data_IF_480319942606
#
_entry.id   IF_480319942606
#
_cell.length_a   1.000
_cell.length_b   1.000
_cell.length_c   1.000
_cell.angle_alpha   90.00
_cell.angle_beta   90.00
_cell.angle_gamma   90.00
#
_symmetry.space_group_name_H-M   'P 1'
#
loop_
_entity.id
_entity.type
_entity.pdbx_description
1 polymer ?
#
# COMPACT_ATOMS: atom_id res chain seq x y z
N UNK A 1 63.57 47.36 -17.46
CA UNK A 1 63.20 46.20 -18.22
C UNK A 1 61.57 46.23 -18.33
N UNK A 2 61.19 45.56 -19.15
CA UNK A 2 59.67 45.21 -19.76
C UNK A 2 57.97 45.51 -18.61
N UNK A 3 57.68 46.96 -19.14
CA UNK A 3 56.13 46.61 -19.78
C UNK A 3 55.38 45.74 -19.52
N UNK A 4 54.21 46.11 -19.29
CA UNK A 4 53.32 47.32 -18.82
C UNK A 4 52.04 46.53 -18.30
N UNK A 5 51.18 47.17 -17.29
CA UNK A 5 50.51 48.02 -17.73
C UNK A 5 49.19 47.42 -18.82
N UNK A 6 47.81 47.59 -18.41
CA UNK A 6 46.89 47.91 -18.16
C UNK A 6 45.15 47.75 -18.98
N UNK A 7 44.01 48.09 -17.97
CA UNK A 7 42.99 48.04 -18.78
C UNK A 7 42.07 46.89 -18.79
N UNK A 8 40.66 46.66 -17.70
CA UNK A 8 39.65 47.32 -18.60
C UNK A 8 39.11 46.26 -19.49
N UNK A 9 38.56 45.20 -19.26
CA UNK A 9 36.67 45.23 -18.67
C UNK A 9 35.96 45.16 -20.09
N UNK A 10 34.61 44.94 -19.68
CA UNK A 10 33.34 44.95 -20.19
C UNK A 10 32.62 43.90 -21.44
N UNK A 11 32.00 42.91 -21.35
CA UNK A 11 31.39 42.82 -21.85
C UNK A 11 30.86 41.49 -23.22
N UNK A 12 30.05 41.11 -22.80
CA UNK A 12 29.26 40.87 -24.54
C UNK A 12 29.47 39.04 -25.38
N UNK A 13 27.86 38.39 -25.06
CA UNK A 13 27.23 38.08 -26.78
C UNK A 13 27.83 36.57 -26.80
N UNK A 14 27.07 36.02 -27.35
CA UNK A 14 26.62 34.59 -27.89
C UNK A 14 26.42 33.32 -27.18
N UNK A 15 24.94 32.62 -27.06
CA UNK A 15 24.13 33.07 -28.26
C UNK A 15 24.31 31.30 -28.32
N UNK A 16 23.45 30.06 -28.72
CA UNK A 16 23.39 29.33 -29.36
C UNK A 16 24.31 28.32 -28.89
N UNK A 17 24.21 26.61 -28.62
CA UNK A 17 23.03 25.93 -29.78
C UNK A 17 22.78 24.18 -28.37
N UNK A 18 21.78 23.82 -28.81
CA UNK A 18 20.99 22.77 -27.94
C UNK A 18 21.86 21.77 -28.36
N UNK A 19 22.24 20.58 -27.09
CA UNK A 19 22.71 19.47 -27.62
C UNK A 19 21.91 18.17 -26.76
N UNK A 20 20.70 17.77 -26.83
CA UNK A 20 19.66 16.51 -26.70
C UNK A 20 21.35 15.15 -27.18
N UNK A 21 21.24 14.79 -25.86
CA UNK A 21 22.03 13.60 -25.72
C UNK A 21 21.41 12.51 -26.17
N UNK A 22 21.26 12.10 -27.73
CA UNK A 22 20.66 11.31 -27.81
C UNK A 22 21.64 9.82 -27.89
N UNK A 23 21.31 9.17 -26.68
CA UNK A 23 22.55 8.06 -26.41
C UNK A 23 21.68 6.76 -27.52
N UNK A 24 22.86 6.75 -28.38
CA UNK A 24 21.92 5.74 -29.74
C UNK A 24 22.71 4.10 -28.98
N UNK A 25 21.74 2.96 -29.32
CA UNK A 25 21.97 1.47 -28.48
C UNK A 25 22.64 0.95 -29.91
N UNK A 26 23.65 0.83 -30.05
CA UNK A 26 23.77 -0.17 -31.24
C UNK A 26 23.90 -1.54 -31.12
N UNK A 27 22.45 -1.81 -32.41
CA UNK A 27 22.48 -3.01 -32.55
C UNK A 27 23.45 -4.05 -33.71
N UNK A 28 23.99 -4.66 -32.91
CA UNK A 28 25.02 -5.66 -33.95
C UNK A 28 25.63 -7.00 -33.48
N UNK A 29 24.36 -7.90 -33.95
CA UNK A 29 24.54 -8.75 -34.56
C UNK A 29 25.46 -10.30 -34.50
N UNK A 30 25.07 -11.40 -34.47
CA UNK A 30 25.41 -12.45 -34.00
C UNK A 30 24.03 -13.48 -34.49
N UNK A 31 23.30 -14.31 -35.31
CA UNK A 31 23.47 -14.81 -36.23
C UNK A 31 24.35 -16.10 -35.41
N UNK A 32 23.55 -17.35 -35.66
CA UNK A 32 23.35 -18.67 -36.13
C UNK A 32 21.86 -19.18 -36.62
N UNK A 33 21.97 -20.21 -37.39
CA UNK A 33 21.29 -21.22 -38.08
C UNK A 33 20.38 -22.56 -37.74
N UNK A 34 19.66 -23.34 -37.44
CA UNK A 34 18.92 -23.77 -38.45
C UNK A 34 17.12 -24.16 -38.43
N UNK A 35 16.79 -23.58 -39.14
CA UNK A 35 16.07 -24.77 -39.82
C UNK A 35 15.04 -25.60 -39.38
N UNK A 36 13.99 -25.67 -39.57
CA UNK A 36 12.85 -26.23 -40.09
C UNK A 36 12.06 -27.80 -38.91
N UNK A 37 11.41 -27.33 -38.36
CA UNK A 37 10.65 -28.41 -37.88
C UNK A 37 8.87 -27.82 -37.36
N UNK A 38 8.62 -27.24 -38.81
CA UNK A 38 7.21 -26.64 -38.93
C UNK A 38 6.67 -28.00 -39.15
N UNK A 39 6.00 -28.90 -37.97
CA UNK A 39 4.68 -29.01 -38.16
C UNK A 39 4.33 -30.38 -36.96
N UNK A 40 5.31 -30.56 -36.56
CA UNK A 40 4.69 -32.27 -35.24
C UNK A 40 4.69 -31.99 -34.11
N UNK A 41 4.50 -30.39 -33.23
CA UNK A 41 4.45 -30.81 -31.84
C UNK A 41 3.13 -29.86 -31.05
N UNK A 42 2.26 -30.02 -32.32
CA UNK A 42 1.02 -29.54 -32.09
C UNK A 42 -0.01 -31.14 -31.11
N UNK A 43 0.27 -32.09 -31.14
CA UNK A 43 0.04 -33.22 -30.35
C UNK A 43 0.31 -33.58 -28.63
N UNK A 44 0.70 -32.51 -27.87
CA UNK A 44 1.07 -32.31 -26.99
C UNK A 44 -0.11 -31.11 -26.15
N UNK A 45 -1.82 -31.42 -26.83
CA UNK A 45 -2.78 -30.78 -25.93
C UNK A 45 -3.82 -31.93 -25.35
N UNK A 46 -4.14 -31.88 -24.50
CA UNK A 46 -5.32 -32.82 -23.51
C UNK A 46 -4.67 -34.47 -23.33
N UNK A 47 -4.03 -34.03 -21.99
CA UNK A 47 -4.39 -34.69 -20.78
C UNK A 47 -3.86 -34.85 -19.09
N UNK A 48 -4.85 -33.79 -18.90
CA UNK A 48 -4.42 -33.61 -17.21
C UNK A 48 -6.04 -32.53 -16.26
N UNK A 49 -7.14 -33.43 -17.25
CA UNK A 49 -8.35 -33.03 -16.89
C UNK A 49 -9.12 -34.48 -16.59
N UNK A 50 -8.46 -35.40 -15.51
CA UNK A 50 -9.34 -36.54 -15.26
C UNK A 50 -8.62 -36.97 -13.95
N UNK A 51 -8.82 -36.29 -12.88
CA UNK A 51 -8.61 -36.97 -11.75
C UNK A 51 -10.16 -36.78 -10.11
N UNK A 52 -10.87 -38.24 -10.41
CA UNK A 52 -11.66 -38.27 -9.54
C UNK A 52 -12.82 -37.80 -9.06
N UNK A 53 -13.84 -37.38 -10.07
CA UNK A 53 -15.30 -37.43 -8.96
C UNK A 53 -15.76 -38.45 -8.40
N UNK A 54 -16.76 -38.41 -7.05
CA UNK A 54 -17.27 -39.10 -6.29
C UNK A 54 -16.74 -38.98 -5.21
N UNK A 55 -17.40 -39.22 -3.79
CA UNK A 55 -18.43 -39.41 -3.25
C UNK A 55 -18.88 -38.20 -1.97
N UNK A 56 -20.31 -38.39 -1.74
CA UNK A 56 -21.39 -38.69 -2.16
C UNK A 56 -22.29 -37.58 -1.33
N UNK A 57 -23.70 -37.93 -1.63
CA UNK A 57 -24.84 -37.13 -0.96
C UNK A 57 -25.17 -37.65 0.50
N UNK A 58 -25.17 -36.55 1.44
CA UNK A 58 -26.39 -36.26 2.46
C UNK A 58 -27.28 -35.51 2.18
N UNK A 59 -28.57 -35.54 2.18
CA UNK A 59 -29.93 -34.13 2.31
C UNK A 59 -30.14 -34.80 3.86
N UNK A 60 -30.02 -33.81 4.47
CA UNK A 60 -31.10 -34.12 5.55
C UNK A 60 -31.83 -32.89 5.80
N UNK A 61 -32.91 -33.37 5.43
CA UNK A 61 -34.46 -32.14 5.57
C UNK A 61 -34.42 -31.71 6.75
N UNK A 62 -34.86 -30.71 7.06
CA UNK A 62 -35.27 -30.25 8.80
C UNK A 62 -36.41 -29.39 8.12
N UNK A 63 -37.78 -29.49 9.13
CA UNK A 63 -39.06 -29.00 8.55
C UNK A 63 -39.12 -27.44 8.67
N UNK A 64 -39.89 -26.59 7.82
CA UNK A 64 -39.87 -25.59 8.03
C UNK A 64 -40.05 -24.82 9.30
N UNK A 65 -39.68 -23.49 9.82
CA UNK A 65 -40.27 -23.02 11.26
C UNK A 65 -40.48 -21.95 10.40
N UNK A 66 -42.12 -21.17 10.14
CA UNK A 66 -42.64 -20.31 10.24
C UNK A 66 -41.62 -18.50 10.17
N UNK A 67 -42.19 -17.98 9.68
CA UNK A 67 -41.96 -16.42 9.37
C UNK A 67 -41.71 -15.45 10.71
N UNK A 68 -40.59 -15.18 11.31
CA UNK A 68 -40.67 -13.63 11.75
C UNK A 68 -40.08 -12.56 10.85
N UNK A 69 -40.39 -12.12 9.81
CA UNK A 69 -39.86 -10.29 9.78
C UNK A 69 -39.50 -9.66 10.64
N UNK A 70 -38.62 -9.51 11.24
CA UNK A 70 -38.80 -8.38 12.45
C UNK A 70 -38.01 -7.44 11.63
N UNK A 71 -39.09 -6.32 10.95
CA UNK A 71 -38.64 -5.17 10.70
C UNK A 71 -38.20 -4.25 11.73
N UNK A 72 -36.68 -4.59 11.49
CA UNK A 72 -36.07 -3.85 12.71
C UNK A 72 -34.75 -3.81 13.16
N UNK A 73 -33.82 -3.84 12.07
CA UNK A 73 -32.38 -4.38 12.41
C UNK A 73 -31.23 -3.39 11.69
N UNK A 74 -31.91 -2.59 10.75
CA UNK A 74 -30.92 -1.33 9.92
C UNK A 74 -30.22 -0.56 11.04
N UNK A 75 -30.47 -0.64 12.60
CA UNK A 75 -29.78 0.19 13.68
C UNK A 75 -28.32 -0.58 14.35
N UNK A 76 -28.34 -1.97 14.36
CA UNK A 76 -26.96 -2.37 14.77
C UNK A 76 -26.17 -2.30 14.35
N UNK A 77 -25.90 -2.41 12.93
CA UNK A 77 -24.87 -2.65 11.73
C UNK A 77 -24.09 -1.29 11.38
N UNK A 78 -24.48 -0.47 11.72
CA UNK A 78 -23.95 1.05 11.89
C UNK A 78 -22.97 1.10 13.25
N UNK A 79 -23.74 1.07 14.44
CA UNK A 79 -22.92 0.77 15.55
C UNK A 79 -21.71 0.35 15.50
N UNK A 80 -21.97 -1.14 15.04
CA UNK A 80 -20.83 -2.25 15.04
C UNK A 80 -20.04 -1.97 13.89
N UNK A 81 -19.94 -1.21 12.72
CA UNK A 81 -18.99 -0.78 12.07
C UNK A 81 -18.24 0.47 12.46
N UNK A 82 -19.23 1.60 13.55
CA UNK A 82 -18.52 2.37 13.43
C UNK A 82 -17.65 2.11 15.35
N UNK A 83 -17.83 0.68 15.80
CA UNK A 83 -16.90 0.37 16.52
C UNK A 83 -15.80 -0.16 16.36
N UNK A 84 -15.97 -1.14 15.18
CA UNK A 84 -14.87 -1.51 14.94
C UNK A 84 -13.76 -0.55 14.20
N UNK A 85 -14.35 0.37 13.51
CA UNK A 85 -13.11 1.56 13.06
C UNK A 85 -12.77 2.19 14.64
N UNK A 86 -13.39 2.48 15.75
CA UNK A 86 -12.87 3.43 16.56
C UNK A 86 -11.72 2.05 17.53
N UNK A 87 -11.97 0.77 17.39
CA UNK A 87 -11.22 -0.27 17.47
C UNK A 87 -9.86 -0.46 17.18
N UNK A 88 -10.28 -0.10 15.31
CA UNK A 88 -8.97 -0.26 14.48
C UNK A 88 -8.32 0.95 14.85
N UNK A 89 -8.47 2.12 15.53
CA UNK A 89 -7.58 3.42 15.30
C UNK A 89 -7.17 3.23 16.20
N UNK A 90 -7.33 2.36 17.74
CA UNK A 90 -6.64 2.32 18.71
C UNK A 90 -5.67 1.28 18.70
N UNK A 91 -5.83 0.27 18.03
CA UNK A 91 -4.68 -0.65 17.16
C UNK A 91 -3.53 -0.23 17.36
N UNK A 92 -3.72 1.69 16.57
CA UNK A 92 -2.08 1.95 16.24
C UNK A 92 -1.81 3.05 17.61
N UNK A 93 -2.39 2.99 18.44
CA UNK A 93 -1.74 3.59 20.13
C UNK A 93 -0.16 3.07 20.09
N UNK A 94 -0.26 1.79 20.18
CA UNK A 94 1.43 0.93 20.72
C UNK A 94 2.55 1.53 19.60
N UNK A 95 2.00 1.64 18.44
CA UNK A 95 2.93 1.60 17.26
C UNK A 95 4.05 2.71 17.49
N UNK A 96 4.18 4.12 18.24
CA UNK A 96 4.89 5.02 17.95
C UNK A 96 5.50 4.63 19.06
N UNK A 97 5.86 3.56 20.01
CA UNK A 97 6.89 3.00 20.97
C UNK A 97 7.38 2.16 20.17
N UNK A 98 6.84 1.28 19.10
CA UNK A 98 7.10 0.44 18.65
C UNK A 98 8.02 0.63 17.40
N UNK A 99 7.84 1.78 16.89
CA UNK A 99 8.91 2.69 16.35
C UNK A 99 9.84 3.23 16.48
N UNK A 100 10.06 3.57 17.99
CA UNK A 100 11.24 4.24 18.73
C UNK A 100 11.87 2.84 19.52
N UNK A 101 11.64 1.82 19.29
CA UNK A 101 12.01 0.59 19.73
C UNK A 101 12.87 -0.35 18.44
N UNK A 102 12.65 0.33 17.16
CA UNK A 102 13.09 -0.32 16.15
C UNK A 102 12.44 -1.49 15.96
N UNK A 103 11.18 -2.14 16.51
CA UNK A 103 10.66 -3.32 16.53
C UNK A 103 9.63 -3.32 15.27
N UNK A 104 9.78 -3.03 14.21
CA UNK A 104 9.05 -2.95 12.47
C UNK A 104 8.39 -4.48 12.42
N UNK A 105 8.73 -5.54 12.40
CA UNK A 105 7.84 -6.90 12.14
C UNK A 105 6.72 -6.80 13.37
N UNK A 106 6.84 -6.10 14.75
CA UNK A 106 5.46 -6.21 15.44
C UNK A 106 4.53 -4.86 14.84
N UNK A 107 4.83 -3.79 14.15
CA UNK A 107 4.04 -2.86 13.99
C UNK A 107 3.51 -3.83 12.75
N UNK A 108 4.04 -4.34 11.52
CA UNK A 108 3.57 -5.05 10.48
C UNK A 108 2.72 -6.72 11.11
N UNK A 109 3.20 -6.67 11.80
CA UNK A 109 1.48 -7.97 13.17
C UNK A 109 0.49 -7.21 13.19
N UNK A 110 0.92 -6.13 13.80
CA UNK A 110 -0.40 -4.94 13.65
C UNK A 110 -1.40 -4.59 13.25
N UNK A 111 -0.76 -4.13 12.00
CA UNK A 111 -1.30 -3.58 10.68
C UNK A 111 -2.32 -4.67 10.00
N UNK A 112 -2.03 -5.88 10.06
CA UNK A 112 -2.40 -7.35 8.96
C UNK A 112 -3.40 -8.06 10.34
N UNK A 113 -3.46 -7.37 11.67
CA UNK A 113 -4.52 -7.81 12.25
C UNK A 113 -6.25 -7.43 12.38
N UNK A 114 -7.16 -8.16 12.15
CA UNK A 114 -8.31 -7.23 12.27
C UNK A 114 -8.78 -6.85 13.63
N UNK A 115 -9.01 -5.47 13.48
CA UNK A 115 -10.04 -4.40 12.23
C UNK A 115 -9.23 -4.17 11.78
N UNK A 116 -7.96 -3.53 12.23
CA UNK A 116 -7.12 -2.55 11.44
C UNK A 116 -7.17 -3.02 10.06
N UNK A 117 -6.50 -4.44 9.65
CA UNK A 117 -6.55 -4.94 8.34
C UNK A 117 -7.47 -5.15 7.61
N UNK A 118 -9.01 -5.20 8.02
CA UNK A 118 -9.89 -5.06 7.32
C UNK A 118 -9.97 -3.21 6.55
N UNK A 119 -9.00 -2.47 7.24
CA UNK A 119 -9.70 -1.17 6.82
C UNK A 119 -8.66 -0.63 5.50
N UNK A 120 -7.64 -1.81 4.90
CA UNK A 120 -6.35 -1.55 3.68
C UNK A 120 -6.45 -2.69 3.01
N UNK A 121 -6.66 -3.97 3.63
CA UNK A 121 -6.44 -5.02 2.85
C UNK A 121 -7.52 -5.65 2.28
N UNK A 122 -7.09 -5.63 0.71
CA UNK A 122 -7.67 -5.72 -0.81
C UNK A 122 -7.87 -7.85 -0.43
N UNK A 123 -7.55 -7.85 0.39
CA UNK A 123 -7.70 -9.87 0.55
C UNK A 123 -8.85 -10.34 1.45
N UNK A 124 -9.46 -9.77 2.20
CA UNK A 124 -10.57 -10.02 3.28
C UNK A 124 -11.93 -9.82 2.58
N UNK A 125 -13.03 -10.19 3.06
CA UNK A 125 -14.22 -9.96 2.65
C UNK A 125 -14.84 -8.51 3.34
N UNK A 126 -13.99 -8.38 4.44
CA UNK A 126 -14.73 -6.94 4.54
C UNK A 126 -13.96 -5.84 4.35
N UNK A 127 -14.66 -5.30 3.70
CA UNK A 127 -14.80 -3.96 3.19
C UNK A 127 -15.11 -2.79 4.05
N UNK A 128 -14.49 -2.59 5.19
CA UNK A 128 -14.90 -1.87 6.59
C UNK A 128 -15.24 -0.25 6.12
N UNK A 129 -14.17 0.11 5.52
CA UNK A 129 -14.53 1.44 5.15
C UNK A 129 -14.90 1.71 3.71
N UNK A 130 -15.63 0.94 2.92
CA UNK A 130 -16.10 1.16 1.57
C UNK A 130 -17.95 0.62 2.15
N UNK A 131 -17.88 0.14 2.98
CA UNK A 131 -19.21 -0.41 3.81
C UNK A 131 -19.91 0.56 4.83
N UNK A 132 -18.73 1.46 5.24
CA UNK A 132 -18.90 2.55 6.20
C UNK A 132 -19.25 3.77 5.47
N UNK A 133 -18.38 3.99 4.18
CA UNK A 133 -18.45 5.15 3.41
C UNK A 133 -19.86 5.17 2.73
N UNK A 134 -20.12 4.13 2.45
CA UNK A 134 -21.30 4.07 1.36
C UNK A 134 -22.82 3.99 2.05
N UNK A 135 -22.60 3.79 3.43
CA UNK A 135 -23.63 3.91 4.45
C UNK A 135 -23.78 5.50 4.56
N UNK A 136 -22.78 6.36 4.62
CA UNK A 136 -22.78 8.19 4.65
C UNK A 136 -23.31 8.42 3.54
N UNK A 137 -23.00 8.02 2.54
CA UNK A 137 -23.44 8.10 0.95
C UNK A 137 -22.55 10.08 0.83
N UNK A 138 -21.80 10.91 1.69
CA UNK A 138 -20.34 11.73 1.63
C UNK A 138 -19.44 11.39 0.72
N UNK A 139 -19.08 12.57 -0.22
CA UNK A 139 -18.00 12.74 -0.89
C UNK A 139 -17.14 12.89 0.11
N UNK A 140 -17.23 13.23 1.20
CA UNK A 140 -15.70 13.60 1.97
C UNK A 140 -15.56 12.08 3.01
N UNK A 141 -16.55 11.37 3.23
CA UNK A 141 -16.10 10.18 3.76
C UNK A 141 -15.80 9.04 2.39
N UNK A 142 -15.63 9.43 1.45
CA UNK A 142 -14.84 8.51 -0.02
C UNK A 142 -13.54 8.82 0.12
N UNK A 143 -13.39 10.25 0.53
CA UNK A 143 -12.08 10.70 0.35
C UNK A 143 -11.24 10.67 1.34
N UNK A 144 -11.68 10.35 2.51
CA UNK A 144 -11.35 10.34 3.92
C UNK A 144 -11.26 8.60 4.26
N UNK A 145 -11.96 7.69 3.41
CA UNK A 145 -11.67 5.86 3.05
C UNK A 145 -10.67 5.94 2.42
N UNK A 146 -10.18 6.94 1.17
CA UNK A 146 -9.14 6.65 0.57
C UNK A 146 -7.54 7.03 0.93
N UNK A 147 -7.54 8.19 1.97
CA UNK A 147 -6.74 8.78 2.63
C UNK A 147 -6.46 7.51 3.97
N UNK A 148 -7.10 7.03 4.38
CA UNK A 148 -6.67 5.50 5.59
C UNK A 148 -6.36 4.84 4.99
N UNK A 149 -6.71 4.38 3.66
CA UNK A 149 -6.53 2.91 2.44
C UNK A 149 -4.74 3.39 2.12
N UNK A 150 -4.95 4.82 1.95
CA UNK A 150 -3.09 5.12 1.36
C UNK A 150 -2.06 4.95 2.43
N UNK A 151 -2.49 5.85 3.35
CA UNK A 151 -1.47 6.03 4.47
C UNK A 151 -1.27 4.52 5.03
N UNK A 152 -2.35 4.27 5.49
CA UNK A 152 -1.86 2.17 6.07
C UNK A 152 -0.93 1.69 5.24
N UNK A 153 -1.31 1.88 3.89
CA UNK A 153 -0.10 0.75 2.77
C UNK A 153 1.97 1.25 2.82
N UNK A 154 1.47 2.87 3.00
CA UNK A 154 2.67 3.84 3.07
C UNK A 154 3.37 3.21 4.36
N UNK A 155 2.84 3.30 5.62
CA UNK A 155 3.29 2.40 6.62
C UNK A 155 3.38 0.85 6.81
N UNK A 156 2.89 -0.16 6.47
CA UNK A 156 3.40 -1.14 6.47
C UNK A 156 4.32 -0.99 5.03
N UNK A 157 4.30 -0.52 3.91
CA UNK A 157 5.67 -0.52 3.13
C UNK A 157 6.59 0.22 3.96
N UNK A 158 6.57 1.11 4.64
CA UNK A 158 7.90 1.62 5.27
C UNK A 158 8.41 0.48 6.60
N UNK A 159 7.41 0.21 7.09
CA UNK A 159 7.58 -0.89 8.38
C UNK A 159 8.27 -2.01 7.61
N UNK A 160 8.20 -2.84 6.67
CA UNK A 160 8.62 -3.99 5.61
C UNK A 160 9.79 -3.02 5.17
N UNK A 161 10.53 -2.54 4.55
CA UNK A 161 11.94 -1.66 4.27
C UNK A 161 12.44 -1.61 5.30
N UNK A 162 12.16 -1.09 6.36
CA UNK A 162 13.06 -1.15 8.00
C UNK A 162 13.63 -2.47 7.88
N UNK A 163 12.59 -3.53 8.18
CA UNK A 163 12.78 -5.39 8.33
C UNK A 163 14.03 -5.56 8.05
N UNK A 164 14.37 -4.98 6.93
CA UNK A 164 15.28 -5.25 5.70
C UNK A 164 16.46 -4.45 5.26
N UNK A 165 16.38 -3.53 5.75
CA UNK A 165 17.37 -2.45 5.74
C UNK A 165 17.82 -1.83 6.82
N UNK A 166 17.96 -2.44 8.13
CA UNK A 166 18.70 -2.27 9.62
C UNK A 166 19.55 -0.79 9.53
N UNK A 167 19.50 0.47 10.31
CA UNK A 167 20.21 1.40 10.04
C UNK A 167 21.02 0.92 11.19
N UNK A 168 22.65 0.16 10.94
CA UNK A 168 23.65 -0.03 12.18
C UNK A 168 23.71 1.80 12.97
N UNK A 169 23.10 2.15 13.81
CA UNK A 169 23.75 3.35 14.63
C UNK A 169 25.05 3.46 15.11
N UNK A 170 25.84 1.85 15.07
CA UNK A 170 27.21 1.59 15.51
C UNK A 170 27.58 2.20 14.02
N UNK A 171 28.13 3.75 14.16
CA UNK A 171 29.18 3.92 13.04
C UNK A 171 29.07 5.68 13.02
N UNK A 172 30.47 6.38 13.77
CA UNK A 172 30.11 7.74 13.41
C UNK A 172 29.98 8.64 12.49
N UNK A 173 30.02 7.99 11.49
CA UNK A 173 29.67 8.48 10.57
C UNK A 173 28.97 7.17 9.10
N UNK A 174 27.59 7.14 8.62
CA UNK A 174 27.38 5.92 8.15
C UNK A 174 25.66 6.51 7.10
N UNK A 175 24.74 7.03 8.27
CA UNK A 175 23.19 7.21 7.57
C UNK A 175 23.69 9.06 7.40
N UNK A 176 22.76 9.16 5.87
CA UNK A 176 22.59 9.78 4.98
C UNK A 176 21.60 10.76 6.56
N UNK A 177 21.31 12.52 6.13
CA UNK A 177 20.27 12.69 6.44
C UNK A 177 18.39 12.44 6.30
N UNK A 178 18.67 12.28 5.00
CA UNK A 178 17.33 11.31 4.14
C UNK A 178 17.32 10.29 4.29
N UNK A 179 18.15 9.07 5.22
CA UNK A 179 18.15 7.34 5.40
C UNK A 179 17.08 7.93 6.45
N UNK A 180 17.87 8.41 7.99
CA UNK A 180 17.40 8.90 8.99
C UNK A 180 16.44 8.94 9.02
N UNK A 181 15.55 10.09 8.28
CA UNK A 181 14.27 10.55 8.43
C UNK A 181 13.26 9.89 7.20
N UNK A 182 13.92 9.15 6.87
CA UNK A 182 13.10 7.69 5.64
C UNK A 182 12.60 6.78 6.95
N UNK A 183 13.83 6.34 7.64
CA UNK A 183 13.57 5.53 8.45
C UNK A 183 12.15 5.67 9.96
N UNK A 184 12.68 6.81 9.83
CA UNK A 184 11.88 7.44 11.30
C UNK A 184 11.03 8.40 11.29
N UNK A 185 11.46 9.28 10.40
CA UNK A 185 9.92 10.09 10.40
C UNK A 185 9.12 9.96 9.16
N UNK A 186 9.36 9.42 8.24
CA UNK A 186 8.26 8.86 7.03
C UNK A 186 7.38 7.85 7.66
N UNK A 187 7.61 6.87 8.48
CA UNK A 187 6.88 5.94 9.22
C UNK A 187 5.92 6.97 10.76
N UNK A 188 6.52 7.78 10.97
CA UNK A 188 6.08 8.33 12.43
C UNK A 188 4.68 9.55 11.30
N UNK A 189 5.29 10.13 10.15
CA UNK A 189 3.96 11.11 9.78
C UNK A 189 3.21 10.15 8.91
N UNK A 190 3.07 9.01 8.07
CA UNK A 190 2.46 8.17 7.61
C UNK A 190 1.31 7.23 8.89
N UNK A 191 1.74 7.40 10.16
CA UNK A 191 1.22 6.53 11.22
C UNK A 191 0.13 8.09 11.88
N UNK A 192 0.48 9.41 11.91
CA UNK A 192 -0.39 10.19 12.48
C UNK A 192 -0.75 10.37 11.19
N UNK A 193 -1.01 10.68 10.12
CA UNK A 193 -1.69 10.87 8.56
C UNK A 193 -2.85 9.83 8.72
N UNK A 194 -2.66 8.71 9.42
CA UNK A 194 -3.26 7.39 9.23
C UNK A 194 -4.70 7.58 10.47
N UNK A 195 -3.84 8.17 11.43
CA UNK A 195 -5.10 8.47 12.67
C UNK A 195 -5.79 9.56 12.89
N UNK A 196 -5.14 10.56 11.84
CA UNK A 196 -5.92 11.81 11.97
C UNK A 196 -6.88 11.47 10.68
N UNK A 197 -6.82 10.60 9.71
CA UNK A 197 -7.79 10.61 9.11
C UNK A 197 -9.03 9.48 8.96
N UNK A 198 -8.31 8.72 9.83
CA UNK A 198 -9.40 7.91 10.98
C UNK A 198 -10.20 8.74 12.05
N UNK A 199 -9.27 9.53 12.52
CA UNK A 199 -10.31 10.54 13.60
C UNK A 199 -11.21 11.29 13.34
N UNK A 200 -10.99 12.19 11.94
CA UNK A 200 -11.92 12.91 11.26
C UNK A 200 -13.36 11.99 10.44
N UNK A 201 -12.92 10.53 9.78
CA UNK A 201 -14.02 9.79 9.78
C UNK A 201 -15.01 9.47 10.50
N UNK A 202 -14.44 8.98 11.58
CA UNK A 202 -15.92 8.63 12.95
C UNK A 202 -16.31 10.06 13.34
N UNK A 203 -15.68 11.17 12.99
CA UNK A 203 -16.44 12.58 13.61
C UNK A 203 -17.53 13.27 12.30
N UNK A 204 -17.46 12.33 11.15
CA UNK A 204 -18.39 12.45 10.53
C UNK A 204 -19.50 11.85 10.40
N UNK A 205 -19.62 11.06 11.78
CA UNK A 205 -20.46 10.70 12.17
C UNK A 205 -21.82 11.08 13.06
N UNK A 206 -23.01 11.87 12.57
CA UNK A 206 -24.08 12.47 13.67
C UNK A 206 -23.98 11.63 14.52
N UNK A 207 -24.17 12.14 15.95
CA UNK A 207 -24.74 11.88 17.32
C UNK A 207 -25.89 12.08 17.11
N UNK A 208 -26.58 10.63 17.38
CA UNK A 208 -27.85 10.05 17.38
C UNK A 208 -28.57 10.50 18.51
#
# INVERSE_FOLDING_TARGET
MKKHALLTAVMAAGVADAYIVQTKIDAKTLSSRRTLTRLEESLRRNDRRSFMKSVSSLVLAIPAISELHIEGAAASEDEDLLLQIKEARSQLDPVPELIKQEQWDKIRAILIKPPISSCWTSRGKNKLLEDFADQLDDIEALELKEQVISHLRYLDMAAYNNVFNPIATEGTSGATKELVRSYYEDPTNELEASKLALDSLIKLVPEK
#
